data_IF_050385362606
#
_entry.id   IF_050385362606
#
_cell.length_a   1.000
_cell.length_b   1.000
_cell.length_c   1.000
_cell.angle_alpha   90.00
_cell.angle_beta   90.00
_cell.angle_gamma   90.00
#
_symmetry.space_group_name_H-M   'P 1'
#
loop_
_entity.id
_entity.type
_entity.pdbx_description
1 polymer ?
#
# COMPACT_ATOMS: atom_id res chain seq x y z
N UNK A 1 15.80 50.31 24.08
CA UNK A 1 16.49 50.30 23.37
C UNK A 1 15.84 49.89 22.23
N UNK A 2 15.82 50.55 21.02
CA UNK A 2 15.34 50.29 19.98
C UNK A 2 16.42 50.59 18.85
N UNK A 3 15.70 49.68 17.47
CA UNK A 3 16.26 50.07 15.97
C UNK A 3 16.56 48.41 15.81
N UNK A 4 16.26 47.92 14.16
CA UNK A 4 15.94 48.87 13.32
C UNK A 4 15.83 47.43 12.14
N UNK A 5 15.11 46.85 11.35
CA UNK A 5 15.43 46.72 10.07
C UNK A 5 15.38 47.41 8.76
N UNK A 6 16.33 46.90 8.13
CA UNK A 6 16.50 47.56 6.51
C UNK A 6 15.63 47.31 5.87
N UNK A 7 15.21 48.38 4.88
CA UNK A 7 14.04 48.60 3.41
C UNK A 7 15.27 48.93 2.79
N UNK A 8 15.20 48.02 1.92
CA UNK A 8 15.98 48.53 0.36
C UNK A 8 14.51 48.82 -0.76
N UNK A 9 14.74 50.40 -1.09
CA UNK A 9 13.97 50.82 -2.27
C UNK A 9 15.13 50.85 -3.32
N UNK A 10 13.66 50.37 -4.63
CA UNK A 10 14.14 51.55 -5.72
C UNK A 10 15.40 51.32 -6.92
N UNK A 11 15.55 50.51 -8.18
CA UNK A 11 16.25 51.05 -8.80
C UNK A 11 14.96 50.20 -10.38
N UNK A 12 14.98 51.44 -10.63
CA UNK A 12 13.85 51.34 -12.24
C UNK A 12 14.90 51.38 -13.86
N UNK A 13 14.94 50.47 -14.53
CA UNK A 13 14.88 51.31 -15.80
C UNK A 13 14.42 49.74 -16.82
N UNK A 14 13.08 50.38 -17.37
CA UNK A 14 12.57 49.72 -18.79
C UNK A 14 13.79 50.02 -19.56
N UNK A 15 13.23 48.79 -20.54
CA UNK A 15 12.58 48.73 -21.59
C UNK A 15 12.50 47.70 -22.98
N UNK A 16 11.68 46.80 -23.42
CA UNK A 16 11.08 46.46 -24.36
C UNK A 16 11.92 45.06 -25.15
N UNK A 17 11.65 43.76 -25.63
CA UNK A 17 11.18 43.50 -26.41
C UNK A 17 10.51 42.17 -27.01
N UNK A 18 9.66 41.50 -27.16
CA UNK A 18 8.64 40.63 -27.82
C UNK A 18 9.49 39.33 -28.27
N UNK A 19 8.49 38.01 -27.31
CA UNK A 19 7.65 37.17 -28.31
C UNK A 19 7.16 36.18 -28.12
N UNK A 20 5.98 35.83 -28.26
CA UNK A 20 4.43 34.87 -28.16
C UNK A 20 4.71 33.65 -27.41
N UNK A 21 3.61 33.53 -27.10
CA UNK A 21 2.51 32.51 -27.19
C UNK A 21 1.93 32.30 -26.17
N UNK A 22 0.32 33.04 -27.07
CA UNK A 22 -1.24 32.74 -26.06
C UNK A 22 -2.26 31.12 -26.47
N UNK A 23 -2.94 30.83 -25.73
CA UNK A 23 -4.47 30.87 -25.99
C UNK A 23 -4.86 30.41 -24.86
N UNK A 24 -5.68 31.40 -23.87
CA UNK A 24 -6.64 31.36 -23.31
C UNK A 24 -8.16 31.29 -23.65
N UNK A 25 -9.08 30.45 -23.47
CA UNK A 25 -9.93 30.34 -23.85
C UNK A 25 -11.10 31.45 -23.03
N UNK A 26 -11.34 32.58 -23.54
CA UNK A 26 -12.33 33.25 -22.73
C UNK A 26 -13.77 32.98 -23.75
N UNK A 27 -14.66 32.28 -22.78
CA UNK A 27 -16.23 33.16 -23.56
C UNK A 27 -16.38 33.69 -24.15
N UNK A 28 -16.74 33.08 -25.59
CA UNK A 28 -17.48 33.75 -26.69
C UNK A 28 -18.98 33.57 -26.45
N UNK A 29 -19.81 34.40 -26.19
CA UNK A 29 -21.05 34.96 -26.82
C UNK A 29 -22.11 35.58 -26.13
N UNK A 30 -21.70 37.11 -26.30
CA UNK A 30 -22.52 38.06 -26.21
C UNK A 30 -21.58 39.19 -27.02
N UNK A 31 -23.15 39.16 -28.17
CA UNK A 31 -22.22 40.54 -28.65
C UNK A 31 -23.47 40.72 -29.33
N UNK A 32 -24.42 41.34 -29.41
CA UNK A 32 -26.14 41.79 -30.20
C UNK A 32 -25.95 42.65 -30.93
N UNK A 33 -25.98 42.57 -32.65
CA UNK A 33 -26.38 43.20 -33.78
C UNK A 33 -27.68 43.01 -34.00
N UNK A 34 -28.14 43.55 -33.63
CA UNK A 34 -30.23 44.03 -34.73
C UNK A 34 -29.96 44.47 -35.57
N UNK A 35 -30.58 43.33 -36.67
CA UNK A 35 -31.04 44.55 -38.04
C UNK A 35 -32.79 44.19 -38.09
N UNK A 36 -33.17 45.42 -38.59
CA UNK A 36 -34.40 45.91 -38.80
C UNK A 36 -35.61 44.65 -39.22
N UNK A 37 -36.92 44.76 -38.99
CA UNK A 37 -38.23 44.10 -39.77
C UNK A 37 -38.43 44.59 -40.60
N UNK A 38 -38.32 43.99 -41.91
CA UNK A 38 -38.92 44.31 -43.42
C UNK A 38 -40.39 43.15 -43.52
N UNK A 39 -41.37 43.39 -43.42
CA UNK A 39 -42.53 42.91 -43.56
C UNK A 39 -42.33 43.22 -44.79
N UNK A 40 -42.86 42.32 -45.88
CA UNK A 40 -43.30 41.82 -47.29
C UNK A 40 -44.36 40.77 -47.14
N UNK A 41 -45.66 40.76 -46.80
CA UNK A 41 -46.84 40.02 -47.00
C UNK A 41 -46.45 39.48 -48.87
N UNK A 42 -46.57 38.45 -49.00
CA UNK A 42 -47.06 37.62 -50.26
C UNK A 42 -47.17 36.26 -49.98
N UNK A 43 -48.09 35.66 -50.85
CA UNK A 43 -48.62 34.38 -50.31
C UNK A 43 -48.34 32.80 -50.44
N UNK A 44 -48.16 32.05 -49.98
CA UNK A 44 -48.55 30.36 -49.77
C UNK A 44 -48.08 29.80 -51.28
N UNK A 45 -47.21 28.39 -50.71
CA UNK A 45 -46.87 27.07 -51.03
C UNK A 45 -46.68 25.86 -50.49
N UNK A 46 -47.35 25.56 -49.86
CA UNK A 46 -47.62 24.23 -48.88
C UNK A 46 -47.14 23.28 -50.07
N UNK A 47 -46.16 23.10 -49.87
CA UNK A 47 -45.07 21.55 -50.46
C UNK A 47 -45.01 20.77 -49.60
N UNK A 48 -45.93 19.66 -49.78
CA UNK A 48 -45.94 18.38 -48.76
C UNK A 48 -45.01 17.99 -48.85
N UNK A 49 -43.81 17.91 -48.26
CA UNK A 49 -42.80 16.95 -47.79
C UNK A 49 -42.23 17.12 -46.32
N UNK A 50 -43.65 16.98 -45.63
CA UNK A 50 -43.39 16.65 -44.17
C UNK A 50 -43.33 15.57 -43.55
N UNK A 51 -43.87 14.54 -44.41
CA UNK A 51 -44.33 12.81 -44.12
C UNK A 51 -42.90 11.80 -43.58
N UNK A 52 -41.88 11.93 -43.77
CA UNK A 52 -40.63 11.24 -44.08
C UNK A 52 -39.37 12.11 -43.35
N UNK A 53 -39.40 13.00 -42.94
CA UNK A 53 -38.89 13.53 -41.41
C UNK A 53 -39.32 13.36 -40.72
N UNK A 54 -40.75 12.99 -40.45
CA UNK A 54 -41.51 13.34 -39.15
C UNK A 54 -41.11 11.02 -38.35
N UNK A 55 -41.01 10.54 -39.16
CA UNK A 55 -40.84 9.04 -38.85
C UNK A 55 -39.44 8.60 -39.15
N UNK A 56 -38.13 9.44 -39.20
CA UNK A 56 -36.80 9.76 -38.64
C UNK A 56 -36.50 10.31 -37.70
N UNK A 57 -37.67 10.80 -36.91
CA UNK A 57 -37.14 11.18 -35.45
C UNK A 57 -37.94 10.10 -34.94
N UNK A 58 -38.97 9.47 -35.11
CA UNK A 58 -39.86 7.96 -34.03
C UNK A 58 -38.76 6.83 -34.34
N UNK A 59 -38.37 6.91 -35.61
CA UNK A 59 -37.14 5.37 -35.06
C UNK A 59 -36.00 6.14 -34.60
N UNK A 60 -35.55 7.30 -34.36
CA UNK A 60 -34.24 7.32 -33.38
C UNK A 60 -34.40 7.21 -32.25
N UNK A 61 -35.47 7.55 -31.24
CA UNK A 61 -35.19 6.69 -30.03
C UNK A 61 -35.37 5.82 -29.96
N UNK A 62 -36.08 4.72 -30.92
CA UNK A 62 -36.21 3.04 -30.73
C UNK A 62 -34.66 2.98 -30.62
N UNK A 63 -33.65 3.78 -31.50
CA UNK A 63 -32.25 3.08 -32.04
C UNK A 63 -31.39 3.94 -30.82
N UNK A 64 -32.11 4.54 -30.13
CA UNK A 64 -31.23 5.45 -28.37
C UNK A 64 -31.60 4.59 -27.55
N UNK A 65 -32.94 4.34 -27.74
CA UNK A 65 -33.22 3.33 -26.17
C UNK A 65 -32.73 1.74 -26.49
N UNK A 66 -32.75 1.32 -27.65
CA UNK A 66 -32.26 -0.32 -27.72
C UNK A 66 -30.53 0.18 -27.43
N UNK A 67 -29.70 1.00 -27.92
CA UNK A 67 -28.56 1.49 -27.55
C UNK A 67 -28.46 1.59 -26.08
N UNK A 68 -29.14 2.12 -25.46
CA UNK A 68 -28.77 2.18 -24.26
C UNK A 68 -29.47 0.88 -23.52
N UNK A 69 -29.96 -0.18 -24.05
CA UNK A 69 -30.39 -0.85 -23.48
C UNK A 69 -29.35 -2.37 -23.47
N UNK A 70 -28.27 -1.89 -24.54
CA UNK A 70 -27.65 -2.92 -25.00
C UNK A 70 -26.34 -2.46 -23.90
N UNK A 71 -25.85 -1.05 -24.15
CA UNK A 71 -25.05 -0.85 -22.84
C UNK A 71 -25.37 -1.16 -21.50
N UNK A 72 -26.63 -0.88 -20.92
CA UNK A 72 -26.47 -1.35 -19.80
C UNK A 72 -26.49 -2.78 -19.60
N UNK A 73 -27.21 -3.61 -20.49
CA UNK A 73 -26.85 -5.35 -20.59
C UNK A 73 -25.41 -5.63 -20.81
N UNK A 74 -24.85 -4.75 -20.81
CA UNK A 74 -22.79 -4.94 -21.45
C UNK A 74 -22.52 -4.42 -20.16
N UNK A 75 -23.08 -3.70 -19.36
CA UNK A 75 -22.45 -3.20 -17.83
C UNK A 75 -22.76 -4.23 -16.73
N UNK A 76 -24.21 -4.46 -16.39
CA UNK A 76 -24.79 -5.66 -16.06
C UNK A 76 -23.46 -6.93 -16.38
N UNK A 77 -23.68 -7.16 -17.24
CA UNK A 77 -22.59 -8.45 -17.97
C UNK A 77 -21.07 -8.25 -17.28
N UNK A 78 -20.86 -6.82 -17.75
CA UNK A 78 -19.73 -6.81 -17.15
C UNK A 78 -19.19 -6.67 -15.63
N UNK A 79 -20.10 -6.35 -14.95
CA UNK A 79 -20.46 -6.46 -13.49
C UNK A 79 -20.66 -7.27 -12.85
N UNK A 80 -21.25 -8.62 -13.43
CA UNK A 80 -21.12 -10.05 -13.35
C UNK A 80 -20.27 -10.60 -13.55
N UNK A 81 -19.33 -10.75 -14.63
CA UNK A 81 -18.60 -11.44 -15.36
C UNK A 81 -17.12 -10.70 -14.60
N UNK A 82 -17.31 -9.68 -13.82
CA UNK A 82 -15.60 -9.56 -13.63
C UNK A 82 -15.47 -10.38 -12.01
N UNK A 83 -15.00 -10.91 -12.07
CA UNK A 83 -15.09 -11.94 -10.72
C UNK A 83 -14.13 -10.72 -9.77
N UNK A 84 -14.03 -10.11 -8.53
CA UNK A 84 -13.67 -9.52 -7.57
C UNK A 84 -11.91 -9.76 -7.48
N UNK A 85 -11.34 -10.49 -8.49
CA UNK A 85 -10.09 -10.71 -8.48
C UNK A 85 -9.51 -9.44 -10.15
N UNK A 86 -10.98 -8.92 -10.81
CA UNK A 86 -10.12 -7.89 -11.58
C UNK A 86 -10.55 -6.42 -11.33
N UNK A 87 -10.66 -6.32 -10.35
CA UNK A 87 -11.12 -5.09 -9.94
C UNK A 87 -9.83 -4.43 -8.58
N UNK A 88 -8.42 -5.31 -8.55
CA UNK A 88 -7.17 -4.70 -7.98
C UNK A 88 -6.67 -4.15 -8.96
N UNK A 89 -6.41 -3.15 -9.09
CA UNK A 89 -5.54 -2.15 -9.62
C UNK A 89 -4.32 -2.02 -9.75
N UNK A 90 -3.65 -2.41 -8.10
CA UNK A 90 -2.25 -3.26 -7.73
C UNK A 90 -2.05 -4.78 -8.04
N UNK A 91 -1.21 -4.61 -9.61
CA UNK A 91 -1.09 -6.03 -9.69
C UNK A 91 0.42 -6.79 -8.78
N UNK A 92 0.84 -5.34 -7.68
CA UNK A 92 1.35 -5.78 -6.78
C UNK A 92 1.12 -5.36 -5.61
N UNK A 93 0.47 -6.61 -4.59
CA UNK A 93 -0.07 -6.21 -3.33
C UNK A 93 1.41 -5.76 -2.37
N UNK A 94 1.35 -5.18 -1.66
CA UNK A 94 2.51 -4.09 -0.84
C UNK A 94 2.99 -5.51 -0.01
N UNK A 95 4.16 -5.82 -0.03
CA UNK A 95 5.03 -6.66 0.70
C UNK A 95 5.11 -7.98 0.20
N UNK A 96 4.12 -8.44 -1.30
CA UNK A 96 4.06 -9.65 -1.86
C UNK A 96 5.69 -9.85 -2.20
N UNK A 97 5.75 -11.25 -2.30
CA UNK A 97 7.36 -11.56 -2.81
C UNK A 97 7.16 -11.38 -4.56
N UNK A 98 8.52 -10.61 -4.89
CA UNK A 98 8.61 -10.37 -6.19
C UNK A 98 8.90 -11.27 -7.43
N UNK A 99 9.30 -12.33 -6.71
CA UNK A 99 10.04 -13.41 -7.16
C UNK A 99 8.84 -14.48 -7.81
N UNK A 100 7.91 -14.18 -7.47
CA UNK A 100 6.51 -15.32 -7.64
C UNK A 100 6.59 -16.66 -7.54
N UNK A 101 7.13 -16.87 -6.60
CA UNK A 101 7.01 -18.11 -5.60
C UNK A 101 6.15 -18.03 -4.83
N UNK A 102 6.45 -16.43 -3.79
CA UNK A 102 5.30 -16.69 -2.91
C UNK A 102 3.76 -16.23 -3.69
N UNK A 103 2.62 -16.78 -2.70
CA UNK A 103 0.99 -16.15 -3.00
C UNK A 103 0.78 -14.88 -2.97
N UNK A 104 -0.34 -14.32 -3.09
CA UNK A 104 -1.49 -13.54 -2.71
C UNK A 104 -2.14 -13.80 -1.12
N UNK A 105 -1.87 -13.15 -0.56
CA UNK A 105 -2.64 -13.03 0.84
C UNK A 105 -4.01 -12.11 0.94
N UNK A 106 -4.62 -12.71 1.70
CA UNK A 106 -5.51 -11.23 2.38
C UNK A 106 -5.04 -10.67 3.02
N UNK A 107 -5.68 -8.85 3.24
CA UNK A 107 -5.46 -8.21 3.89
C UNK A 107 -6.06 -8.55 5.25
N UNK A 108 -5.54 -7.89 6.68
CA UNK A 108 -6.90 -7.49 7.46
C UNK A 108 -6.00 -6.51 8.17
N UNK A 109 -7.51 -5.52 8.92
CA UNK A 109 -7.66 -4.71 10.10
C UNK A 109 -7.32 -5.12 11.19
N UNK A 110 -5.76 -4.54 11.43
CA UNK A 110 -5.25 -4.71 12.95
C UNK A 110 -4.99 -3.36 13.64
N UNK A 111 -5.39 -3.86 14.65
CA UNK A 111 -5.06 -2.91 15.79
C UNK A 111 -4.02 -3.19 17.05
N UNK A 112 -3.12 -2.16 16.79
CA UNK A 112 -2.01 -2.79 17.41
C UNK A 112 -2.03 -2.01 19.09
N UNK A 113 -1.70 -3.17 19.96
CA UNK A 113 -1.59 -2.49 21.26
C UNK A 113 -0.41 -3.34 21.81
N UNK A 114 -0.62 -2.94 23.54
CA UNK A 114 0.96 -3.41 24.11
C UNK A 114 0.25 -4.71 24.50
N UNK A 115 1.86 -5.52 23.92
CA UNK A 115 1.53 -6.93 25.13
C UNK A 115 3.29 -7.09 25.31
N UNK A 116 3.14 -7.17 26.43
CA UNK A 116 4.10 -7.36 27.48
C UNK A 116 5.01 -8.61 27.77
N UNK A 117 4.18 -9.25 27.14
CA UNK A 117 4.12 -10.74 27.54
C UNK A 117 5.22 -11.25 26.46
N UNK A 118 5.37 -11.07 25.12
CA UNK A 118 6.82 -11.55 24.42
C UNK A 118 7.69 -10.38 25.12
N UNK A 119 7.69 -9.12 25.91
CA UNK A 119 9.09 -8.72 26.33
C UNK A 119 8.61 -7.77 27.62
N UNK A 120 8.49 -8.67 28.61
CA UNK A 120 8.45 -8.24 30.19
C UNK A 120 9.05 -7.53 30.92
N UNK A 121 8.82 -6.51 31.19
CA UNK A 121 9.73 -5.19 32.34
C UNK A 121 10.54 -5.97 33.35
N UNK A 122 10.30 -6.87 33.56
CA UNK A 122 11.33 -7.80 34.51
C UNK A 122 12.18 -8.93 33.19
N UNK A 123 13.58 -8.08 32.79
CA UNK A 123 13.98 -8.63 32.10
C UNK A 123 14.47 -9.96 32.28
N UNK A 124 14.85 -10.47 33.10
CA UNK A 124 14.99 -12.15 33.68
C UNK A 124 13.85 -12.59 33.17
N UNK A 125 12.65 -12.02 33.17
CA UNK A 125 11.65 -13.44 32.69
C UNK A 125 11.55 -13.55 31.83
N UNK A 126 12.06 -12.93 30.48
CA UNK A 126 12.38 -13.07 29.27
C UNK A 126 12.81 -14.26 28.87
N UNK A 127 13.73 -15.01 29.68
CA UNK A 127 14.11 -16.09 29.50
C UNK A 127 13.89 -17.62 29.71
N UNK A 128 12.17 -16.95 30.51
CA UNK A 128 10.93 -17.89 31.22
C UNK A 128 10.61 -18.62 29.90
N UNK A 129 10.48 -20.13 29.86
CA UNK A 129 9.96 -21.02 29.19
C UNK A 129 8.65 -20.35 28.42
N UNK A 130 7.85 -19.74 29.37
CA UNK A 130 6.04 -19.36 28.97
C UNK A 130 6.78 -18.05 28.09
N UNK A 131 7.54 -17.35 27.53
CA UNK A 131 8.25 -16.30 27.36
C UNK A 131 8.60 -17.24 25.55
N UNK A 132 9.79 -17.49 25.68
CA UNK A 132 10.59 -18.26 25.14
C UNK A 132 9.24 -19.30 23.79
N UNK A 133 8.39 -19.58 24.88
CA UNK A 133 7.34 -20.75 23.79
C UNK A 133 6.44 -19.62 22.91
N UNK A 134 6.17 -18.40 23.86
CA UNK A 134 5.42 -17.37 23.15
C UNK A 134 5.72 -16.81 21.98
N UNK A 135 7.16 -16.61 21.92
CA UNK A 135 8.12 -16.41 20.91
C UNK A 135 8.30 -17.92 19.99
N UNK A 136 8.44 -18.97 19.92
CA UNK A 136 8.15 -19.86 19.34
C UNK A 136 6.88 -19.94 18.27
N UNK A 137 5.92 -19.50 19.53
CA UNK A 137 4.62 -19.64 18.10
C UNK A 137 4.26 -18.76 17.40
N UNK A 138 4.94 -17.39 17.38
CA UNK A 138 4.75 -16.61 16.47
C UNK A 138 5.50 -17.56 15.04
N UNK A 139 6.59 -18.11 15.08
CA UNK A 139 7.09 -18.46 13.85
C UNK A 139 6.39 -19.59 13.64
N UNK A 140 6.09 -19.78 11.85
CA UNK A 140 5.84 -21.64 11.32
C UNK A 140 6.72 -22.62 11.87
N UNK A 141 6.17 -24.00 12.04
CA UNK A 141 7.25 -24.87 11.50
C UNK A 141 8.23 -24.59 10.36
N UNK A 142 9.19 -25.13 10.81
CA UNK A 142 9.93 -25.08 9.84
C UNK A 142 10.77 -23.38 9.55
N UNK A 143 10.57 -22.80 10.20
CA UNK A 143 10.97 -21.35 10.86
C UNK A 143 11.28 -20.42 9.43
N UNK A 144 10.07 -20.70 8.40
CA UNK A 144 10.01 -19.85 7.34
C UNK A 144 11.02 -20.38 6.25
N UNK A 145 11.88 -20.82 6.73
CA UNK A 145 12.76 -21.59 5.43
C UNK A 145 11.90 -22.61 4.50
N UNK A 146 11.87 -21.80 3.36
CA UNK A 146 10.95 -22.23 2.00
C UNK A 146 11.64 -23.99 1.26
N UNK A 147 11.59 -24.91 0.85
CA UNK A 147 12.10 -25.19 0.04
C UNK A 147 11.02 -25.00 -1.54
N UNK A 148 12.46 -24.52 -2.73
CA UNK A 148 11.61 -24.00 -3.55
C UNK A 148 12.00 -24.91 -4.87
N UNK A 149 11.49 -25.78 -5.31
CA UNK A 149 11.34 -26.79 -6.56
C UNK A 149 11.17 -25.98 -7.81
N UNK A 150 12.14 -26.81 -9.19
CA UNK A 150 11.92 -25.99 -10.44
C UNK A 150 12.11 -24.46 -10.47
N UNK A 151 13.71 -24.42 -10.34
CA UNK A 151 13.70 -22.45 -9.63
C UNK A 151 13.48 -21.91 -11.15
N UNK A 152 14.26 -22.22 -11.83
CA UNK A 152 13.28 -21.73 -13.24
C UNK A 152 11.97 -20.67 -13.93
N UNK A 153 11.59 -21.91 -13.09
CA UNK A 153 10.10 -21.21 -13.02
C UNK A 153 10.20 -19.62 -12.78
N UNK A 154 10.68 -18.96 -11.68
CA UNK A 154 10.70 -17.96 -11.03
C UNK A 154 11.98 -16.88 -11.63
N UNK A 155 11.57 -16.00 -11.11
CA UNK A 155 12.60 -14.50 -11.45
C UNK A 155 13.29 -14.31 -10.32
N UNK A 156 14.40 -13.45 -10.65
CA UNK A 156 14.99 -12.74 -9.58
C UNK A 156 15.27 -13.27 -8.05
N UNK A 157 15.27 -14.70 -8.07
CA UNK A 157 15.57 -15.26 -6.94
C UNK A 157 17.03 -14.76 -6.27
N UNK A 158 17.25 -14.60 -4.89
CA UNK A 158 18.54 -14.64 -4.72
C UNK A 158 19.44 -15.50 -4.42
N UNK A 159 20.53 -15.33 -4.19
CA UNK A 159 21.17 -16.52 -3.92
C UNK A 159 20.43 -17.69 -2.94
N UNK A 160 20.84 -18.95 -3.38
CA UNK A 160 19.43 -19.66 -2.37
C UNK A 160 20.43 -20.61 -1.51
N UNK A 161 20.07 -20.74 -0.15
CA UNK A 161 20.68 -21.49 0.58
C UNK A 161 21.06 -23.23 0.33
N UNK A 162 22.07 -23.68 0.50
CA UNK A 162 22.52 -24.88 -0.05
C UNK A 162 22.42 -26.14 0.90
N UNK A 163 21.27 -26.68 0.65
CA UNK A 163 21.19 -27.77 1.40
C UNK A 163 21.45 -29.02 0.70
N UNK A 164 21.66 -30.48 1.34
CA UNK A 164 21.35 -31.38 0.86
C UNK A 164 20.05 -31.29 0.02
N UNK A 165 20.36 -32.00 -1.91
CA UNK A 165 19.20 -32.03 -2.25
C UNK A 165 17.82 -31.09 -2.32
N UNK A 166 17.86 -30.00 -1.34
CA UNK A 166 17.13 -28.74 -1.08
C UNK A 166 17.60 -27.43 -1.63
N UNK A 167 16.76 -26.54 -2.75
CA UNK A 167 16.85 -24.97 -2.65
C UNK A 167 16.27 -24.32 -1.86
N UNK A 168 16.94 -24.38 -0.56
CA UNK A 168 15.83 -23.31 0.30
C UNK A 168 16.64 -21.60 0.49
N UNK A 169 15.14 -21.04 0.88
CA UNK A 169 15.17 -19.67 0.73
C UNK A 169 14.68 -19.49 2.16
N UNK A 170 14.60 -17.91 2.37
CA UNK A 170 14.00 -17.69 3.43
C UNK A 170 12.87 -16.63 3.33
N UNK A 171 11.90 -16.32 3.96
CA UNK A 171 11.49 -15.30 3.80
C UNK A 171 11.51 -14.19 4.96
N UNK A 172 11.50 -13.12 4.16
CA UNK A 172 11.59 -11.44 4.41
C UNK A 172 10.94 -11.42 6.24
N UNK A 173 9.67 -12.17 6.10
CA UNK A 173 8.24 -11.88 7.47
C UNK A 173 9.41 -12.80 8.76
N UNK A 174 9.77 -13.80 8.36
CA UNK A 174 10.21 -14.93 9.48
C UNK A 174 11.50 -14.32 10.04
N UNK A 175 12.50 -13.74 8.97
CA UNK A 175 13.63 -13.10 9.29
C UNK A 175 13.76 -12.47 10.33
N UNK A 176 12.65 -11.07 9.42
CA UNK A 176 12.66 -9.85 10.58
C UNK A 176 11.98 -9.96 12.12
N UNK A 177 11.07 -11.30 12.27
CA UNK A 177 10.71 -12.15 13.71
C UNK A 177 11.92 -12.09 14.45
N UNK A 178 12.95 -12.63 13.48
CA UNK A 178 14.14 -13.50 14.44
C UNK A 178 15.41 -12.54 14.37
N UNK A 179 15.36 -11.41 14.28
CA UNK A 179 16.20 -10.28 14.35
C UNK A 179 15.38 -9.41 14.95
N UNK A 180 14.12 -9.51 15.44
CA UNK A 180 13.35 -8.98 16.69
C UNK A 180 13.78 -9.75 17.78
N UNK A 181 13.48 -10.43 18.20
CA UNK A 181 13.73 -11.54 18.61
C UNK A 181 15.32 -11.63 19.62
N UNK A 182 16.36 -11.81 18.34
CA UNK A 182 17.83 -11.62 18.68
C UNK A 182 18.36 -10.02 19.44
N UNK A 183 17.43 -9.21 18.88
CA UNK A 183 17.42 -7.83 19.71
C UNK A 183 16.99 -7.72 21.28
N UNK A 184 15.67 -8.00 21.62
CA UNK A 184 15.22 -8.46 23.14
C UNK A 184 16.13 -9.22 23.50
N UNK A 185 16.71 -10.69 23.35
CA UNK A 185 16.89 -11.37 24.03
C UNK A 185 18.82 -11.09 24.17
N UNK A 186 19.08 -10.36 23.53
CA UNK A 186 20.30 -9.85 23.67
C UNK A 186 20.36 -8.90 24.55
N UNK A 187 19.15 -7.52 24.08
CA UNK A 187 18.78 -6.39 25.99
C UNK A 187 18.13 -7.09 26.59
N UNK A 188 17.51 -8.10 26.91
CA UNK A 188 17.70 -8.55 28.36
C UNK A 188 18.73 -9.53 28.94
N UNK A 189 19.34 -10.22 28.14
CA UNK A 189 20.58 -10.43 28.98
C UNK A 189 21.21 -9.99 29.35
N UNK A 190 21.84 -8.63 28.52
CA UNK A 190 22.50 -7.21 29.29
C UNK A 190 22.15 -7.18 30.50
N UNK A 191 20.61 -6.70 30.28
CA UNK A 191 20.16 -5.89 31.72
C UNK A 191 19.79 -6.68 33.17
N UNK A 192 19.79 -8.30 32.52
CA UNK A 192 19.65 -9.26 33.69
C UNK A 192 20.63 -10.06 34.12
N UNK A 193 22.02 -9.96 33.58
CA UNK A 193 22.88 -10.60 33.35
C UNK A 193 23.20 -12.09 33.55
N UNK A 194 21.87 -12.65 32.40
CA UNK A 194 21.77 -13.90 31.98
C UNK A 194 22.74 -14.17 30.68
N UNK A 195 23.19 -14.72 30.55
CA UNK A 195 24.03 -15.39 29.32
C UNK A 195 24.12 -14.72 28.08
N UNK A 196 24.64 -14.47 27.26
CA UNK A 196 24.29 -14.13 25.62
C UNK A 196 25.19 -14.97 24.88
N UNK A 197 24.65 -15.08 23.43
CA UNK A 197 25.62 -15.62 22.16
C UNK A 197 26.79 -14.63 22.19
N UNK A 198 28.10 -15.06 21.73
CA UNK A 198 29.31 -14.59 21.64
C UNK A 198 29.00 -14.01 20.47
N UNK A 199 28.65 -13.90 19.71
CA UNK A 199 28.34 -12.99 18.25
C UNK A 199 26.91 -11.54 18.37
N UNK A 200 26.48 -11.95 19.17
CA UNK A 200 25.38 -10.32 20.04
C UNK A 200 25.97 -9.33 19.25
N UNK A 201 26.98 -9.26 19.64
CA UNK A 201 27.69 -7.43 18.76
C UNK A 201 27.75 -7.72 17.15
N UNK A 202 27.59 -8.71 16.26
CA UNK A 202 28.08 -8.74 14.86
C UNK A 202 25.94 -9.07 15.14
N UNK A 203 25.56 -10.13 15.35
CA UNK A 203 24.02 -10.27 15.33
C UNK A 203 23.26 -9.09 15.18
N UNK A 204 23.54 -8.14 16.22
CA UNK A 204 23.03 -6.95 16.74
C UNK A 204 22.85 -5.74 15.68
N UNK A 205 24.25 -5.55 15.29
CA UNK A 205 24.21 -4.82 14.22
C UNK A 205 24.02 -5.09 13.02
N UNK A 206 23.74 -6.15 12.40
CA UNK A 206 22.94 -6.56 11.43
C UNK A 206 21.54 -6.32 11.40
N UNK A 207 20.95 -7.13 12.84
CA UNK A 207 19.57 -6.60 13.03
C UNK A 207 19.12 -5.26 12.81
N UNK A 208 19.99 -4.33 13.27
CA UNK A 208 19.53 -3.06 13.53
C UNK A 208 19.60 -2.54 11.75
N UNK A 209 20.52 -2.55 11.45
CA UNK A 209 20.41 -2.13 9.86
C UNK A 209 19.24 -3.00 9.26
N UNK A 210 18.94 -4.27 9.28
CA UNK A 210 18.32 -5.17 8.06
C UNK A 210 16.82 -4.59 8.87
N UNK A 211 16.41 -4.29 9.89
CA UNK A 211 15.19 -3.78 10.56
C UNK A 211 14.74 -2.46 10.38
N UNK A 212 16.07 -1.49 10.09
CA UNK A 212 15.74 -0.22 9.46
C UNK A 212 15.65 -0.31 8.38
N UNK A 213 16.11 -1.29 7.19
CA UNK A 213 15.77 -1.50 6.06
C UNK A 213 14.30 -1.93 5.56
N UNK A 214 13.77 -2.93 6.54
CA UNK A 214 12.32 -3.29 6.77
C UNK A 214 11.00 -2.23 7.15
N UNK A 215 11.30 -1.76 7.96
CA UNK A 215 10.39 -0.52 8.29
C UNK A 215 10.91 0.93 7.12
N UNK A 216 11.74 1.19 6.40
CA UNK A 216 11.82 1.60 5.24
C UNK A 216 10.88 1.18 4.09
N UNK A 217 11.16 -0.05 3.51
CA UNK A 217 10.62 -0.85 2.42
C UNK A 217 9.13 -0.80 3.16
N UNK A 218 8.55 -0.86 3.98
CA UNK A 218 7.34 -1.22 4.56
C UNK A 218 6.58 -0.09 5.02
N UNK A 219 7.00 1.30 5.15
CA UNK A 219 6.71 2.56 5.12
C UNK A 219 5.26 2.49 5.73
N UNK A 220 5.37 2.25 6.93
CA UNK A 220 3.64 1.96 7.08
C UNK A 220 3.21 3.74 7.75
N UNK A 221 2.41 4.22 7.16
CA UNK A 221 1.68 5.51 6.87
C UNK A 221 0.15 5.03 7.75
N UNK A 222 0.07 4.77 9.07
CA UNK A 222 -0.85 4.61 9.93
C UNK A 222 -0.50 6.02 10.77
N UNK A 223 -1.65 6.79 11.36
CA UNK A 223 -1.67 7.43 12.25
C UNK A 223 -1.86 6.86 13.46
N UNK A 224 -0.79 7.39 14.12
CA UNK A 224 -0.97 7.30 15.15
C UNK A 224 -1.13 8.41 16.33
N UNK A 225 -2.18 7.90 17.32
CA UNK A 225 -2.71 9.26 18.13
C UNK A 225 -1.77 9.40 19.78
N UNK A 226 -2.30 10.62 20.34
CA UNK A 226 -1.31 10.35 21.66
C UNK A 226 -1.65 9.25 22.30
N UNK A 227 -0.34 9.12 23.54
CA UNK A 227 0.29 7.39 24.11
C UNK A 227 -0.54 7.36 25.10
N UNK A 228 -0.50 6.52 25.42
CA UNK A 228 -1.55 5.71 26.63
C UNK A 228 -0.86 4.88 27.46
N UNK A 229 0.33 4.60 27.29
CA UNK A 229 1.60 3.75 28.16
C UNK A 229 3.23 4.65 28.54
N UNK A 230 2.94 5.80 28.19
CA UNK A 230 4.12 6.70 28.96
C UNK A 230 4.08 6.88 30.03
N UNK A 231 4.77 6.31 31.49
CA UNK A 231 5.01 6.92 32.78
C UNK A 231 4.59 8.48 32.59
N UNK A 232 5.14 9.02 31.86
CA UNK A 232 5.29 10.58 31.96
C UNK A 232 4.06 11.49 31.38
N UNK A 233 3.19 10.66 30.45
CA UNK A 233 2.35 11.50 29.89
C UNK A 233 2.46 12.55 29.15
N UNK A 234 4.06 12.89 28.43
CA UNK A 234 4.52 13.93 27.91
C UNK A 234 3.51 14.19 26.66
N UNK A 235 2.54 14.13 26.10
CA UNK A 235 1.81 14.70 25.08
C UNK A 235 2.53 13.69 23.66
N UNK A 236 3.49 12.98 23.73
CA UNK A 236 4.04 11.79 22.66
C UNK A 236 2.81 11.35 21.95
N UNK A 237 3.44 10.18 21.12
CA UNK A 237 2.77 8.87 20.30
C UNK A 237 3.63 7.66 21.23
N UNK A 238 2.57 6.74 21.42
CA UNK A 238 3.36 5.20 21.53
C UNK A 238 2.61 4.60 20.42
N UNK A 239 1.77 4.56 19.55
CA UNK A 239 1.38 3.98 18.81
C UNK A 239 0.39 2.97 18.65
N UNK A 240 0.40 2.76 20.21
CA UNK A 240 -1.33 1.88 20.56
C UNK A 240 -2.57 2.12 20.33
N UNK A 241 -3.84 1.59 19.35
CA UNK A 241 -4.95 1.88 19.36
C UNK A 241 -4.98 2.61 17.67
N UNK A 242 -3.82 2.52 17.45
CA UNK A 242 -3.98 3.04 15.42
C UNK A 242 -4.07 1.63 14.85
N UNK A 243 -4.98 1.87 13.55
CA UNK A 243 -5.53 1.00 12.76
C UNK A 243 -4.48 1.03 11.96
N UNK A 244 -4.04 -0.66 11.98
CA UNK A 244 -2.75 -0.97 10.18
C UNK A 244 -3.36 -2.06 9.63
N UNK A 245 -3.36 -1.41 7.86
CA UNK A 245 -3.27 -2.38 7.39
C UNK A 245 -2.58 -3.95 7.12
N UNK A 246 -2.83 -4.98 7.45
CA UNK A 246 -1.37 -6.09 7.59
C UNK A 246 -2.50 -7.33 6.50
N UNK A 247 -1.04 -8.01 6.29
CA UNK A 247 -1.56 -9.35 5.87
C UNK A 247 -2.19 -10.21 6.83
N UNK A 248 -2.78 -11.07 6.69
CA UNK A 248 -3.55 -11.75 7.47
C UNK A 248 -2.10 -12.92 7.78
N UNK A 249 -1.50 -12.78 9.34
CA UNK A 249 -0.36 -13.84 9.42
C UNK A 249 -1.12 -14.77 9.66
N UNK A 250 -2.41 -15.51 9.90
CA UNK A 250 -2.75 -16.67 10.10
C UNK A 250 -2.27 -17.75 8.34
N UNK A 251 -2.60 -17.02 7.88
CA UNK A 251 -2.61 -17.30 6.20
C UNK A 251 -1.04 -17.16 5.76
N UNK A 252 -0.38 -16.49 6.31
CA UNK A 252 1.23 -16.16 5.65
C UNK A 252 1.67 -17.68 6.39
N UNK A 253 1.80 -17.66 7.96
CA UNK A 253 2.11 -19.24 8.82
C UNK A 253 1.45 -20.34 8.08
N UNK A 254 0.45 -20.23 8.10
CA UNK A 254 0.04 -21.96 7.26
C UNK A 254 0.58 -22.19 5.77
N UNK A 255 0.81 -20.77 4.89
CA UNK A 255 1.01 -21.20 3.56
C UNK A 255 3.02 -21.65 3.54
N UNK A 256 3.81 -21.14 4.55
CA UNK A 256 5.24 -20.89 5.28
C UNK A 256 5.35 -22.50 5.44
N UNK A 257 4.16 -23.30 6.47
CA UNK A 257 4.29 -24.44 7.04
C UNK A 257 4.39 -25.40 6.04
N UNK A 258 3.21 -25.22 4.70
CA UNK A 258 3.11 -25.91 3.89
C UNK A 258 4.10 -26.24 2.78
N UNK A 259 5.02 -25.34 2.60
CA UNK A 259 6.44 -24.73 1.95
C UNK A 259 7.46 -25.38 2.51
N UNK A 260 7.34 -25.79 3.77
CA UNK A 260 8.74 -25.61 4.92
C UNK A 260 9.58 -26.58 4.30
N UNK A 261 11.23 -26.27 3.95
CA UNK A 261 12.02 -27.17 3.99
C UNK A 261 12.83 -28.32 5.29
N UNK A 262 11.82 -27.87 6.49
CA UNK A 262 12.36 -28.67 7.84
C UNK A 262 11.40 -28.92 8.78
N UNK A 263 11.58 -29.09 9.83
CA UNK A 263 10.70 -29.43 10.39
C UNK A 263 10.43 -28.49 12.14
N UNK A 264 11.90 -27.78 12.50
CA UNK A 264 11.85 -26.87 13.58
C UNK A 264 11.14 -25.86 13.77
N UNK A 265 10.57 -25.77 15.34
CA UNK A 265 9.74 -24.02 15.23
C UNK A 265 11.20 -23.40 16.56
N UNK A 266 11.71 -23.51 17.05
CA UNK A 266 12.63 -22.94 18.04
C UNK A 266 13.39 -21.73 16.72
N UNK A 267 12.95 -20.74 17.73
CA UNK A 267 13.60 -19.15 17.07
C UNK A 267 15.05 -19.05 17.54
N UNK A 268 15.39 -19.67 18.75
CA UNK A 268 16.58 -19.43 19.42
C UNK A 268 17.64 -20.64 18.92
#
# INVERSE_FOLDING_TARGET
>A
MDSQKPQYDNLHMDDHSDSRSSTEVESLMSDQKRWHDVELNSPTRRTKKNGILATFKSSRWILDTLLLLVILVLLVRDQWRSPAVLRDPNIWQFGQDFTGVGPKFSSKITTFARDESYAPNNTAHFFSEKVLDKWNELMPIGMGFVWVNDTEKYHDLPTPIMWPEKTVFTTSATHQLHCLFAIVQTYSGMTSGHEIPDDHHWHMIHCFDYMRQAIMCSADMALEGLETTFPDHNGGSDGWDSKHVCKDWSQVKSYLESVRAYDDQLIY
#
